data_IF_810722926643
#
_entry.id   IF_810722926643
#
_cell.length_a   1.000
_cell.length_b   1.000
_cell.length_c   1.000
_cell.angle_alpha   90.00
_cell.angle_beta   90.00
_cell.angle_gamma   90.00
#
_symmetry.space_group_name_H-M   'P 1'
#
loop_
_entity.id
_entity.type
_entity.pdbx_description
1 polymer ?
#
# COMPACT_ATOMS: atom_id res chain seq x y z
N UNK A 1 -13.35 4.25 3.91
CA UNK A 1 -12.51 3.43 3.26
C UNK A 1 -11.38 2.87 3.40
N UNK A 2 -10.69 2.01 3.58
CA UNK A 2 -9.34 1.45 3.76
C UNK A 2 -8.86 0.98 2.13
N UNK A 3 -7.75 1.33 1.65
CA UNK A 3 -7.07 1.12 0.03
C UNK A 3 -6.16 -0.25 0.71
N UNK A 4 -6.54 -1.57 0.51
CA UNK A 4 -5.21 -2.66 0.61
C UNK A 4 -4.56 -2.54 -0.67
N UNK A 5 -3.23 -2.58 -0.41
CA UNK A 5 -2.27 -2.76 -1.27
C UNK A 5 -0.94 -3.65 -1.22
N UNK A 6 -1.35 -4.89 -2.02
CA UNK A 6 0.07 -5.62 -2.14
C UNK A 6 1.12 -5.27 -2.92
N UNK A 7 1.95 -4.94 -2.09
CA UNK A 7 3.77 -4.85 -2.31
C UNK A 7 4.96 -5.57 -2.56
N UNK A 8 5.12 -5.79 -4.01
CA UNK A 8 6.05 -6.61 -4.50
C UNK A 8 7.54 -6.28 -4.58
N UNK A 9 8.18 -6.54 -4.28
CA UNK A 9 9.61 -5.55 -4.31
C UNK A 9 10.70 -6.84 -4.94
N UNK A 10 11.66 -6.46 -5.90
CA UNK A 10 12.88 -7.24 -6.17
C UNK A 10 13.74 -6.38 -5.97
N UNK A 11 14.95 -7.12 -5.04
CA UNK A 11 16.01 -7.05 -4.77
C UNK A 11 17.09 -6.74 -5.80
N UNK A 12 17.98 -6.34 -5.89
CA UNK A 12 19.58 -6.27 -6.46
C UNK A 12 20.26 -7.37 -6.38
N UNK A 13 20.39 -7.70 -5.08
CA UNK A 13 20.88 -9.44 -4.91
C UNK A 13 20.11 -10.27 -5.16
N UNK A 14 20.61 -11.21 -5.72
CA UNK A 14 20.53 -12.64 -6.26
C UNK A 14 20.14 -13.51 -4.73
N UNK A 15 20.81 -13.12 -3.96
CA UNK A 15 20.66 -14.44 -2.79
C UNK A 15 21.22 -12.98 -1.58
N UNK A 16 19.90 -13.17 -0.59
CA UNK A 16 19.71 -12.51 0.69
C UNK A 16 19.76 -12.95 1.83
N UNK A 17 20.89 -12.71 2.93
CA UNK A 17 20.35 -13.14 4.05
C UNK A 17 19.59 -13.03 4.91
N UNK A 18 19.25 -14.00 5.86
CA UNK A 18 17.99 -13.55 6.71
C UNK A 18 18.12 -12.07 7.19
N UNK A 19 19.33 -11.74 7.68
CA UNK A 19 19.67 -9.99 8.57
C UNK A 19 19.33 -9.34 7.77
N UNK A 20 19.42 -9.66 6.18
CA UNK A 20 19.16 -8.33 5.23
C UNK A 20 17.66 -8.37 5.06
N UNK A 21 17.07 -9.46 5.35
CA UNK A 21 15.56 -9.04 5.08
C UNK A 21 15.04 -8.51 6.05
N UNK A 22 15.81 -8.76 7.27
CA UNK A 22 14.82 -7.97 8.84
C UNK A 22 15.25 -6.40 8.65
N UNK A 23 16.94 -6.47 8.45
CA UNK A 23 16.71 -4.93 8.16
C UNK A 23 16.31 -4.11 6.92
N UNK A 24 15.63 -4.75 5.78
CA UNK A 24 14.74 -4.27 5.27
C UNK A 24 13.43 -3.75 5.42
N UNK A 25 13.30 -5.03 6.50
CA UNK A 25 11.58 -5.29 6.78
C UNK A 25 11.45 -4.29 8.02
N UNK A 26 12.46 -3.87 8.97
CA UNK A 26 12.48 -2.86 9.74
C UNK A 26 12.84 -1.46 9.05
N UNK A 27 13.20 -0.76 7.92
CA UNK A 27 13.25 0.06 7.19
C UNK A 27 12.00 0.42 6.54
N UNK A 28 10.98 -0.20 6.01
CA UNK A 28 9.85 -0.51 5.52
C UNK A 28 9.00 -0.11 7.07
N UNK A 29 9.00 -0.26 7.82
CA UNK A 29 8.38 -0.43 8.79
C UNK A 29 8.57 1.19 9.46
N UNK A 30 9.52 1.62 9.70
CA UNK A 30 9.37 2.68 10.08
C UNK A 30 9.07 3.91 8.95
N UNK A 31 9.46 3.92 7.46
CA UNK A 31 8.59 4.14 6.37
C UNK A 31 7.55 4.61 6.74
N UNK A 32 6.61 2.98 7.16
CA UNK A 32 5.30 2.55 7.36
C UNK A 32 5.06 3.82 8.27
N UNK A 33 5.43 4.28 10.10
CA UNK A 33 5.45 4.57 10.75
C UNK A 33 5.20 6.33 10.45
N UNK A 34 6.81 6.72 9.47
CA UNK A 34 6.41 7.94 8.92
C UNK A 34 5.25 8.58 8.06
N UNK A 35 4.69 7.58 7.61
CA UNK A 35 3.59 8.28 6.39
C UNK A 35 2.38 7.87 6.94
N UNK A 36 2.28 6.81 8.07
CA UNK A 36 1.10 6.95 8.78
C UNK A 36 0.56 5.58 7.59
N UNK A 37 1.57 4.72 7.56
CA UNK A 37 1.01 3.47 6.37
C UNK A 37 0.93 2.39 7.40
N UNK A 38 -0.09 1.57 7.11
CA UNK A 38 -0.19 0.32 7.78
C UNK A 38 0.48 -0.62 6.97
N UNK A 39 1.32 -1.53 8.18
CA UNK A 39 2.34 -2.44 6.96
C UNK A 39 2.36 -3.31 7.41
N UNK A 40 2.37 -4.83 6.89
CA UNK A 40 1.79 -6.69 7.17
C UNK A 40 2.94 -6.95 6.39
N UNK A 41 3.43 -7.92 7.54
CA UNK A 41 4.14 -8.65 7.08
C UNK A 41 4.11 -10.52 7.14
N UNK A 42 4.76 -11.42 6.23
CA UNK A 42 4.68 -12.85 6.74
C UNK A 42 3.13 -13.11 7.03
N UNK A 43 3.06 -13.93 7.93
CA UNK A 43 1.57 -14.96 8.00
C UNK A 43 0.67 -13.23 8.74
N UNK A 44 1.29 -12.60 8.85
CA UNK A 44 0.20 -11.17 9.01
C UNK A 44 -0.19 -10.83 8.02
N UNK A 45 -0.04 -10.96 6.39
CA UNK A 45 -0.46 -10.43 5.30
C UNK A 45 -2.09 -10.96 5.82
N UNK A 46 -3.07 -10.51 4.65
CA UNK A 46 -4.06 -11.48 4.29
C UNK A 46 -3.57 -12.53 3.44
N UNK A 47 -4.36 -13.42 4.09
CA UNK A 47 -4.24 -15.28 3.83
C UNK A 47 -4.11 -15.62 2.20
N UNK A 48 -5.30 -14.37 1.43
CA UNK A 48 -4.99 -14.55 -0.17
C UNK A 48 -3.85 -14.08 -0.19
N UNK A 49 -3.19 -13.43 -0.03
CA UNK A 49 -1.69 -12.67 -0.73
C UNK A 49 -0.10 -13.83 -0.21
N UNK A 50 -0.93 -14.98 0.82
CA UNK A 50 0.05 -15.90 1.08
C UNK A 50 0.48 -16.94 -0.08
N UNK A 51 -0.61 -16.91 -0.78
CA UNK A 51 -0.54 -17.95 -1.98
C UNK A 51 0.42 -17.53 -2.69
N UNK A 52 0.23 -16.17 -2.84
CA UNK A 52 1.42 -14.94 -4.11
C UNK A 52 2.64 -15.52 -3.11
N UNK A 53 2.98 -15.37 -2.13
CA UNK A 53 4.35 -15.29 -1.46
C UNK A 53 4.57 -17.10 -1.65
N UNK A 54 3.78 -18.22 -2.19
CA UNK A 54 4.58 -19.38 -2.68
C UNK A 54 5.07 -19.57 -3.74
N UNK A 55 5.22 -18.23 -4.72
CA UNK A 55 5.83 -18.58 -6.19
C UNK A 55 6.50 -17.22 -6.05
N UNK A 56 6.89 -16.64 -4.93
CA UNK A 56 8.77 -15.89 -4.68
C UNK A 56 9.94 -16.40 -4.94
N UNK A 57 10.81 -15.13 -5.80
CA UNK A 57 11.81 -15.52 -6.26
C UNK A 57 12.77 -15.67 -4.72
N UNK A 58 13.90 -15.83 -4.49
CA UNK A 58 14.56 -16.03 -3.67
C UNK A 58 15.23 -13.96 -3.32
N UNK A 59 14.99 -13.58 -4.36
CA UNK A 59 15.21 -12.35 -4.50
C UNK A 59 14.12 -11.53 -4.47
N UNK A 60 13.08 -11.93 -4.44
CA UNK A 60 11.64 -11.03 -4.12
C UNK A 60 11.22 -11.03 -2.37
N UNK A 61 10.35 -10.38 -2.15
CA UNK A 61 9.75 -10.05 -1.22
C UNK A 61 8.35 -9.54 -1.11
N UNK A 62 7.57 -9.64 -0.50
CA UNK A 62 6.15 -9.11 -0.53
C UNK A 62 5.76 -8.49 0.80
N UNK A 63 4.90 -7.43 1.03
CA UNK A 63 4.18 -6.75 2.05
C UNK A 63 2.97 -6.47 1.99
N UNK A 64 2.09 -6.42 2.65
CA UNK A 64 0.77 -5.48 2.70
C UNK A 64 0.55 -4.46 3.24
N UNK A 65 0.15 -2.63 2.59
CA UNK A 65 0.06 -1.94 2.93
C UNK A 65 -1.27 -1.45 2.91
N UNK A 66 -1.70 -0.83 4.05
CA UNK A 66 -2.95 0.00 4.28
C UNK A 66 -3.04 1.59 4.45
N UNK A 67 -3.35 2.05 3.13
CA UNK A 67 -2.96 3.89 3.34
C UNK A 67 -3.47 4.43 4.75
N UNK A 68 -4.68 4.02 5.30
CA UNK A 68 -5.22 4.64 6.68
C UNK A 68 -5.15 3.54 7.67
N UNK A 69 -4.30 3.51 8.89
CA UNK A 69 -4.26 1.94 9.43
C UNK A 69 -5.31 1.95 10.61
N UNK A 70 -6.02 3.20 10.16
CA UNK A 70 -6.76 3.80 11.86
C UNK A 70 -8.40 3.19 11.24
N UNK A 71 -8.60 2.17 12.07
CA UNK A 71 -10.45 2.10 11.58
C UNK A 71 -11.24 3.12 11.79
N UNK A 72 -12.18 3.55 10.86
CA UNK A 72 -12.92 5.00 11.22
C UNK A 72 -13.39 4.59 12.78
N UNK A 73 -13.98 3.61 13.64
CA UNK A 73 -13.79 4.48 15.39
C UNK A 73 -12.91 4.43 15.75
N UNK A 74 -11.84 3.68 15.60
CA UNK A 74 -10.52 4.10 16.38
C UNK A 74 -10.10 5.90 15.98
N UNK A 75 -10.43 6.22 15.03
CA UNK A 75 -10.36 7.67 14.36
C UNK A 75 -11.23 8.66 15.05
N UNK A 76 -12.64 7.79 15.61
CA UNK A 76 -13.12 8.54 16.13
C UNK A 76 -12.96 8.69 17.50
N UNK A 77 -12.65 7.69 18.27
CA UNK A 77 -12.08 7.57 19.92
C UNK A 77 -10.57 8.56 20.22
N UNK A 78 -9.84 8.66 19.07
CA UNK A 78 -8.87 9.55 19.60
C UNK A 78 -8.38 10.31 19.24
N UNK A 79 -9.63 11.14 18.10
CA UNK A 79 -9.39 12.42 17.04
C UNK A 79 -9.27 13.71 18.34
N UNK A 80 -9.48 13.34 19.60
CA UNK A 80 -9.40 14.02 20.81
C UNK A 80 -10.08 15.05 21.42
N UNK A 81 -10.88 16.08 20.16
CA UNK A 81 -11.52 17.17 20.41
C UNK A 81 -13.11 17.88 19.82
N UNK A 82 -13.63 16.45 19.61
CA UNK A 82 -15.15 16.93 18.92
C UNK A 82 -16.52 15.80 19.53
N UNK A 83 -17.48 16.41 19.56
CA UNK A 83 -18.49 16.50 20.48
C UNK A 83 -19.44 15.19 19.60
N UNK A 84 -19.14 14.30 20.42
CA UNK A 84 -19.87 12.40 19.49
C UNK A 84 -21.72 12.68 19.13
N UNK A 85 -21.93 13.85 19.61
CA UNK A 85 -23.52 14.40 18.96
C UNK A 85 -23.56 14.65 17.08
N UNK A 86 -22.38 14.92 17.05
CA UNK A 86 -22.64 15.23 15.52
C UNK A 86 -22.15 14.10 14.55
N UNK A 87 -22.25 13.27 14.53
CA UNK A 87 -21.40 12.01 14.23
C UNK A 87 -21.34 12.14 12.19
N UNK A 88 -22.25 12.74 11.31
CA UNK A 88 -22.39 12.82 10.37
C UNK A 88 -21.95 13.42 9.94
N UNK A 89 -21.84 15.17 10.58
CA UNK A 89 -20.52 15.98 10.36
C UNK A 89 -19.42 15.80 10.43
N UNK A 90 -18.93 15.16 11.81
CA UNK A 90 -17.68 14.76 11.87
C UNK A 90 -17.00 13.46 10.73
N UNK A 91 -17.88 12.75 10.45
CA UNK A 91 -17.36 12.17 9.42
C UNK A 91 -16.74 13.25 8.24
N UNK A 92 -17.44 14.09 7.64
CA UNK A 92 -17.38 14.50 6.60
C UNK A 92 -15.85 15.56 6.77
N UNK A 93 -15.32 16.27 8.31
CA UNK A 93 -14.43 16.96 8.61
C UNK A 93 -13.40 16.10 8.64
N UNK A 94 -13.22 15.10 9.25
CA UNK A 94 -12.06 14.09 9.68
C UNK A 94 -11.75 13.35 7.97
N UNK A 95 -12.61 13.08 7.29
CA UNK A 95 -11.97 12.51 5.93
C UNK A 95 -11.41 13.13 5.42
N UNK A 96 -9.96 12.61 5.10
CA UNK A 96 -8.68 13.03 4.80
C UNK A 96 -9.24 12.51 3.51
N UNK A 97 -8.53 13.38 2.39
CA UNK A 97 -9.43 13.22 0.93
C UNK A 97 -8.36 12.13 -0.06
N UNK A 98 -8.98 11.43 -0.63
CA UNK A 98 -8.20 10.28 -1.57
C UNK A 98 -6.31 10.98 -2.28
N UNK A 99 -6.67 12.31 -2.47
CA UNK A 99 -5.43 12.59 -2.99
C UNK A 99 -4.69 12.11 -1.92
N UNK A 100 -4.60 13.19 -0.82
CA UNK A 100 -3.88 13.46 0.11
C UNK A 100 -3.38 11.97 0.79
N UNK A 101 -3.91 10.58 0.81
CA UNK A 101 -3.94 9.55 1.28
C UNK A 101 -2.87 8.90 0.28
N UNK A 102 -3.33 8.93 -1.31
CA UNK A 102 -2.33 8.51 -2.07
C UNK A 102 -1.22 8.79 -2.11
N UNK A 103 -1.25 10.19 -2.07
CA UNK A 103 0.10 11.29 -1.81
C UNK A 103 1.42 10.42 -1.17
N UNK A 104 0.34 10.45 0.23
CA UNK A 104 1.55 9.93 1.31
C UNK A 104 1.91 7.66 0.87
N UNK A 105 1.03 7.62 0.22
CA UNK A 105 1.62 6.05 -0.26
C UNK A 105 2.43 6.16 -1.45
N UNK A 106 2.76 7.26 -1.98
CA UNK A 106 3.31 7.85 -3.21
C UNK A 106 4.80 8.19 -2.87
N UNK A 107 4.88 9.17 -1.55
CA UNK A 107 6.17 9.12 -1.15
C UNK A 107 6.88 7.76 -0.13
N UNK A 108 5.87 7.09 0.59
CA UNK A 108 6.60 5.50 1.00
C UNK A 108 6.72 4.97 0.24
N UNK A 109 5.92 4.94 -1.38
CA UNK A 109 7.15 3.91 -2.65
C UNK A 109 8.05 4.88 -2.96
N UNK A 110 8.26 5.71 -2.97
CA UNK A 110 9.27 6.48 -3.64
C UNK A 110 10.68 6.30 -2.81
N UNK A 111 10.50 6.87 -1.35
CA UNK A 111 11.42 6.42 -0.47
C UNK A 111 11.97 4.70 -0.37
N UNK A 112 10.76 4.16 -0.83
CA UNK A 112 11.41 2.79 -0.69
C UNK A 112 11.95 2.52 -2.41
N UNK A 113 11.73 3.13 -3.26
CA UNK A 113 12.31 2.46 -4.97
C UNK A 113 13.83 3.39 -4.58
N UNK A 114 14.12 4.17 -3.61
CA UNK A 114 15.01 4.78 -3.67
C UNK A 114 16.47 4.29 -2.53
N UNK A 115 15.51 3.35 -2.03
CA UNK A 115 16.47 2.12 -1.81
C UNK A 115 17.39 1.57 -2.14
N UNK A 116 18.82 1.51 -2.46
CA UNK A 116 19.65 0.98 -3.33
C UNK A 116 19.53 -0.57 -2.88
N UNK A 117 18.66 -1.17 -2.05
CA UNK A 117 18.79 -2.43 -1.83
C UNK A 117 17.38 -3.32 -3.14
N UNK A 118 16.76 -2.05 -3.41
CA UNK A 118 15.72 -2.35 -4.28
C UNK A 118 15.90 -2.15 -5.48
N UNK A 119 16.01 -3.04 -6.58
CA UNK A 119 15.88 -3.51 -8.28
C UNK A 119 14.47 -2.32 -8.85
N UNK A 120 13.71 -3.09 -8.09
CA UNK A 120 11.74 -3.13 -8.50
C UNK A 120 10.96 -3.02 -7.66
N UNK A 121 9.81 -2.38 -8.09
CA UNK A 121 8.51 -2.46 -7.15
C UNK A 121 7.75 -2.36 -7.99
N UNK A 122 6.28 -3.48 -7.61
CA UNK A 122 5.39 -4.15 -8.55
C UNK A 122 4.25 -3.26 -7.35
N UNK A 123 2.94 -3.38 -7.86
CA UNK A 123 1.56 -2.64 -6.64
C UNK A 123 0.55 -3.00 -7.08
N UNK A 124 0.26 -4.15 -6.15
CA UNK A 124 -0.74 -4.65 -6.47
C UNK A 124 -2.12 -3.79 -5.50
N UNK A 125 -2.90 -2.66 -6.28
CA UNK A 125 -4.20 -2.52 -5.75
C UNK A 125 -5.23 -2.84 -6.21
N UNK A 126 -5.85 -3.54 -4.42
CA UNK A 126 -7.48 -4.24 -4.89
C UNK A 126 -7.30 -6.01 -5.06
N UNK A 127 -6.15 -6.52 -4.81
CA UNK A 127 -5.88 -7.62 -5.57
C UNK A 127 -6.87 -8.59 -4.31
N UNK A 128 -7.85 -8.14 -3.78
CA UNK A 128 -8.84 -9.19 -2.88
C UNK A 128 -9.67 -9.96 -3.40
N UNK A 129 -10.38 -8.53 -4.42
CA UNK A 129 -11.57 -8.43 -5.07
C UNK A 129 -11.90 -9.33 -6.34
N UNK A 130 -10.37 -9.90 -7.29
CA UNK A 130 -10.18 -10.96 -7.77
C UNK A 130 -10.15 -12.67 -7.31
N UNK A 131 -11.11 -12.98 -7.47
CA UNK A 131 -10.69 -14.38 -7.71
C UNK A 131 -9.14 -15.41 -8.32
N UNK A 132 -9.27 -14.16 -9.47
CA UNK A 132 -7.89 -14.88 -10.24
C UNK A 132 -7.65 -13.29 -10.49
N UNK A 133 -6.03 -13.92 -9.49
CA UNK A 133 -4.90 -13.21 -8.99
C UNK A 133 -4.43 -12.38 -10.78
N UNK A 134 -4.64 -12.96 -12.24
CA UNK A 134 -4.43 -12.77 -12.90
C UNK A 134 -5.16 -11.54 -13.83
N UNK A 135 -6.33 -11.50 -13.62
CA UNK A 135 -7.32 -10.37 -13.91
C UNK A 135 -6.79 -9.31 -13.73
N UNK A 136 -5.87 -8.24 -13.63
CA UNK A 136 -5.27 -7.22 -13.29
C UNK A 136 -5.21 -6.23 -14.78
N UNK A 137 -6.07 -5.17 -14.51
CA UNK A 137 -5.17 -3.86 -15.64
C UNK A 137 -3.87 -3.55 -15.30
N UNK A 138 -2.93 -3.94 -16.32
CA UNK A 138 -2.04 -3.10 -16.07
C UNK A 138 -1.83 -1.77 -16.42
N UNK A 139 -0.94 -1.44 -15.76
CA UNK A 139 -0.26 0.04 -15.72
C UNK A 139 1.02 0.08 -15.47
N UNK A 140 1.54 0.90 -16.61
CA UNK A 140 3.27 1.01 -16.22
C UNK A 140 3.27 2.80 -16.03
N UNK A 141 3.78 3.03 -14.53
CA UNK A 141 3.81 4.79 -14.74
C UNK A 141 5.29 5.34 -13.62
N UNK A 142 5.33 6.31 -13.22
CA UNK A 142 6.87 6.62 -12.54
C UNK A 142 6.04 6.65 -11.15
N UNK A 143 6.67 7.01 -9.99
CA UNK A 143 6.09 6.83 -9.10
C UNK A 143 5.68 8.32 -8.37
N UNK A 144 5.92 8.91 -9.23
CA UNK A 144 5.38 10.61 -9.00
C UNK A 144 4.34 10.76 -9.67
N UNK A 145 3.42 9.86 -10.48
CA UNK A 145 2.47 9.71 -11.17
C UNK A 145 1.69 9.02 -10.49
N UNK A 146 2.05 8.07 -9.46
CA UNK A 146 0.98 7.21 -9.07
C UNK A 146 -0.27 8.11 -8.30
N UNK A 147 -0.06 9.02 -7.29
CA UNK A 147 -1.53 9.65 -7.01
C UNK A 147 -2.57 10.03 -8.24
N UNK A 148 -1.85 10.76 -8.86
CA UNK A 148 -2.64 11.08 -10.12
C UNK A 148 -3.19 10.09 -10.62
N UNK A 149 -2.90 8.85 -10.85
CA UNK A 149 -3.27 7.83 -11.52
C UNK A 149 -4.04 7.21 -10.97
N UNK A 150 -3.78 7.18 -9.70
CA UNK A 150 -5.13 6.50 -8.52
C UNK A 150 -6.38 7.02 -8.66
N UNK A 151 -6.39 8.61 -8.50
CA UNK A 151 -7.46 9.49 -8.42
C UNK A 151 -8.17 9.47 -9.70
N UNK A 152 -7.40 9.26 -10.76
CA UNK A 152 -7.88 9.00 -12.04
C UNK A 152 -8.75 7.57 -12.35
N UNK A 153 -8.54 6.54 -12.26
CA UNK A 153 -8.90 5.32 -12.14
C UNK A 153 -10.12 5.21 -10.76
N UNK A 154 -10.39 5.83 -9.95
CA UNK A 154 -11.23 5.91 -8.84
C UNK A 154 -12.33 6.65 -9.48
N UNK A 155 -11.96 7.83 -10.10
CA UNK A 155 -12.87 8.57 -10.65
C UNK A 155 -13.58 7.73 -11.89
N UNK A 156 -12.74 6.82 -12.95
CA UNK A 156 -13.47 5.71 -13.84
C UNK A 156 -14.02 4.54 -13.38
N UNK A 157 -14.02 4.00 -12.18
CA UNK A 157 -14.58 3.11 -11.76
C UNK A 157 -16.00 3.32 -10.78
N UNK A 158 -16.36 4.38 -10.59
CA UNK A 158 -17.14 4.77 -9.78
C UNK A 158 -17.21 5.32 -8.61
N UNK A 159 -16.05 5.62 -8.05
CA UNK A 159 -15.44 5.55 -7.06
C UNK A 159 -15.12 4.41 -6.37
N UNK A 160 -14.93 3.30 -7.00
CA UNK A 160 -14.71 1.96 -6.36
C UNK A 160 -13.44 1.77 -6.42
N UNK A 161 -12.79 1.03 -5.76
CA UNK A 161 -11.23 0.83 -5.42
C UNK A 161 -11.13 0.10 -6.68
N UNK A 162 -10.14 0.23 -7.65
CA UNK A 162 -9.82 -0.60 -8.65
C UNK A 162 -8.75 -1.25 -8.50
N UNK A 163 -9.23 -2.74 -9.44
CA UNK A 163 -7.86 -3.77 -9.38
C UNK A 163 -6.94 -4.03 -10.60
N UNK A 164 -5.71 -3.01 -10.28
CA UNK A 164 -4.75 -2.65 -10.65
C UNK A 164 -3.53 -3.35 -10.45
N UNK A 165 -2.51 -3.69 -11.93
CA UNK A 165 -1.41 -4.03 -11.29
C UNK A 165 -0.58 -2.88 -11.82
N UNK A 166 0.25 -1.74 -11.50
CA UNK A 166 0.96 -0.88 -11.25
C UNK A 166 2.51 -1.31 -11.26
N UNK A 167 3.31 -1.46 -12.87
CA UNK A 167 4.61 -1.68 -12.74
C UNK A 167 5.60 -0.34 -12.76
N UNK A 168 6.35 0.05 -11.62
CA UNK A 168 7.27 1.37 -11.38
C UNK A 168 8.24 1.61 -13.05
N UNK A 169 8.16 2.62 -13.28
CA UNK A 169 9.50 2.67 -14.33
C UNK A 169 10.36 3.61 -13.60
N UNK A 170 11.74 3.21 -13.86
CA UNK A 170 12.63 4.29 -13.07
C UNK A 170 13.09 5.56 -14.06
#
# INVERSE_FOLDING_TARGET
MSIKILVKIELTEKNIILDEIIDLSFFITGLGIKYRIGTNFGGNIAPVFSKISQGLKKNEMIFEITDDPMDINAENLFSGDCDISQGEEHIKLVYESLFSRMSRVQEFLENLLNNKKIKKLIVNVNALDTFDYQKFDKIEITVSEFTSKMVELFAQHNQMTPTVRIYFIK
#
